data_IF_246852622485
#
_entry.id   IF_246852622485
#
_cell.length_a   1.000
_cell.length_b   1.000
_cell.length_c   1.000
_cell.angle_alpha   90.00
_cell.angle_beta   90.00
_cell.angle_gamma   90.00
#
_symmetry.space_group_name_H-M   'P 1'
#
loop_
_entity.id
_entity.type
_entity.pdbx_description
1 polymer ?
#
# COMPACT_ATOMS: atom_id res chain seq x y z
N UNK A 1 -23.17 23.65 10.99
CA UNK A 1 -23.80 22.99 10.42
C UNK A 1 -22.70 22.05 10.10
N UNK A 2 -22.10 20.62 10.52
CA UNK A 2 -21.62 20.09 10.25
C UNK A 2 -21.69 19.46 8.43
N UNK A 3 -20.98 19.11 7.57
CA UNK A 3 -21.39 18.04 6.51
C UNK A 3 -20.74 17.12 6.66
N UNK A 4 -21.77 15.91 6.50
CA UNK A 4 -21.33 14.95 6.96
C UNK A 4 -20.20 14.51 5.83
N UNK A 5 -18.69 14.23 6.21
CA UNK A 5 -17.72 13.96 5.43
C UNK A 5 -18.03 12.65 5.55
N UNK A 6 -18.50 12.31 4.20
CA UNK A 6 -18.66 10.97 3.53
C UNK A 6 -17.40 10.72 3.80
N UNK A 7 -16.74 10.02 4.76
CA UNK A 7 -15.80 8.93 4.49
C UNK A 7 -15.90 8.25 4.21
N UNK A 8 -15.48 7.89 2.42
CA UNK A 8 -15.61 6.90 1.69
C UNK A 8 -14.66 6.02 2.20
N UNK A 9 -15.03 5.06 2.96
CA UNK A 9 -14.30 3.82 3.46
C UNK A 9 -14.17 2.76 2.25
N UNK A 10 -13.81 3.30 0.92
CA UNK A 10 -13.28 2.65 0.02
C UNK A 10 -12.07 2.27 -0.34
N UNK A 11 -11.55 1.45 0.14
CA UNK A 11 -9.79 0.67 -0.41
C UNK A 11 -9.36 2.04 0.23
N UNK A 12 -9.10 2.49 1.48
CA UNK A 12 -7.57 2.53 2.22
C UNK A 12 -6.56 1.00 1.96
N UNK A 13 -6.46 0.99 0.94
CA UNK A 13 -4.96 0.78 0.85
C UNK A 13 -3.85 2.19 0.91
N UNK A 14 -3.74 2.09 1.89
CA UNK A 14 -2.54 3.39 2.57
C UNK A 14 -1.66 3.16 1.69
N UNK A 15 -1.32 4.39 0.82
CA UNK A 15 -0.24 4.13 0.18
C UNK A 15 1.54 3.48 0.59
N UNK A 16 1.04 3.80 2.71
CA UNK A 16 2.07 3.04 3.52
C UNK A 16 1.63 1.06 2.57
N UNK A 17 0.50 0.54 2.45
CA UNK A 17 0.60 -0.82 1.89
C UNK A 17 1.32 -0.80 0.48
N UNK A 18 0.35 0.27 -0.20
CA UNK A 18 1.24 0.12 -1.52
C UNK A 18 2.85 0.23 -1.47
N UNK A 19 3.34 0.96 -0.17
CA UNK A 19 4.84 0.99 -0.09
C UNK A 19 5.37 -0.08 0.38
N UNK A 20 4.95 -0.73 1.44
CA UNK A 20 5.10 -1.96 2.24
C UNK A 20 4.91 -3.55 1.05
N UNK A 21 3.77 -2.97 0.23
CA UNK A 21 3.21 -4.03 -1.00
C UNK A 21 3.96 -3.83 -2.42
N UNK A 22 4.38 -3.32 -2.12
CA UNK A 22 5.69 -2.68 -3.65
C UNK A 22 6.75 -2.65 -3.20
N UNK A 23 7.36 -3.24 -1.52
CA UNK A 23 8.55 -3.23 -1.37
C UNK A 23 8.56 -5.05 -1.46
N UNK A 24 7.09 -5.75 -0.55
CA UNK A 24 7.06 -6.97 -0.12
C UNK A 24 6.48 -7.84 -1.44
N UNK A 25 5.92 -7.47 -2.51
CA UNK A 25 5.70 -8.41 -3.94
C UNK A 25 6.79 -8.11 -4.94
N UNK A 26 7.23 -6.63 -5.31
CA UNK A 26 7.95 -6.65 -6.31
C UNK A 26 8.66 -5.62 -6.07
N UNK A 27 10.48 -5.54 -5.38
CA UNK A 27 11.14 -4.50 -6.28
C UNK A 27 11.00 -3.83 -7.20
N UNK A 28 11.37 -2.41 -7.03
CA UNK A 28 11.47 -2.09 -8.87
C UNK A 28 12.09 -2.68 -9.53
N UNK A 29 13.51 -2.85 -9.17
CA UNK A 29 14.14 -3.39 -10.23
C UNK A 29 13.65 -4.67 -10.94
N UNK A 30 12.39 -5.55 -10.74
CA UNK A 30 11.47 -6.41 -11.30
C UNK A 30 10.59 -5.13 -12.69
N UNK A 31 10.26 -4.93 -11.99
CA UNK A 31 9.73 -3.73 -13.13
C UNK A 31 10.44 -3.12 -13.90
N UNK A 32 11.91 -2.17 -13.69
CA UNK A 32 12.29 -2.20 -14.51
C UNK A 32 12.97 -3.17 -15.60
N UNK A 33 13.52 -4.48 -15.03
CA UNK A 33 14.42 -5.29 -15.53
C UNK A 33 13.59 -6.33 -16.75
N UNK A 34 12.24 -6.78 -16.49
CA UNK A 34 11.00 -6.38 -17.23
C UNK A 34 10.80 -5.12 -18.45
N UNK A 35 11.43 -4.14 -18.21
CA UNK A 35 10.61 -3.49 -19.29
C UNK A 35 9.00 -2.83 -19.16
N UNK A 36 8.72 -3.06 -17.67
CA UNK A 36 7.22 -2.81 -17.50
C UNK A 36 6.99 -1.40 -17.42
N UNK A 37 6.03 -1.51 -18.38
CA UNK A 37 5.17 0.01 -18.41
C UNK A 37 3.72 0.20 -17.44
N UNK A 38 3.20 -0.90 -18.01
CA UNK A 38 2.15 -0.97 -16.94
C UNK A 38 1.73 -2.30 -16.17
N UNK A 39 0.92 -2.18 -15.35
CA UNK A 39 0.45 -3.27 -14.94
C UNK A 39 -0.78 -2.68 -14.29
N UNK A 40 -1.72 -3.78 -14.80
CA UNK A 40 -3.25 -3.94 -14.32
C UNK A 40 -3.37 -4.81 -13.38
N UNK A 41 -4.47 -4.55 -12.48
CA UNK A 41 -4.67 -5.12 -10.85
C UNK A 41 -6.28 -5.41 -11.13
N UNK A 42 -6.73 -6.37 -11.44
CA UNK A 42 -8.57 -6.67 -11.34
C UNK A 42 -8.89 -8.18 -10.71
N UNK A 43 -9.91 -7.93 -9.99
CA UNK A 43 -10.87 -9.26 -9.22
C UNK A 43 -10.50 -9.91 -10.58
N UNK A 44 -10.75 -11.44 -10.60
CA UNK A 44 -11.31 -12.54 -11.57
C UNK A 44 -12.74 -12.91 -11.25
N UNK A 45 -13.49 -12.02 -10.86
CA UNK A 45 -14.77 -12.17 -10.87
C UNK A 45 -14.96 -11.06 -11.71
N UNK A 46 -16.55 -11.16 -11.90
CA UNK A 46 -17.13 -10.07 -13.60
C UNK A 46 -16.99 -8.69 -13.16
N UNK A 47 -16.21 -8.13 -12.01
CA UNK A 47 -16.05 -6.59 -11.85
C UNK A 47 -14.86 -5.92 -13.19
N UNK A 48 -15.27 -5.06 -13.94
CA UNK A 48 -13.98 -4.51 -15.11
C UNK A 48 -13.64 -3.58 -14.42
N UNK A 49 -13.77 -3.27 -12.83
CA UNK A 49 -12.71 -2.26 -12.38
C UNK A 49 -11.37 -2.78 -12.42
N UNK A 50 -10.53 -2.03 -12.39
CA UNK A 50 -8.77 -2.26 -12.18
C UNK A 50 -8.11 -1.05 -11.50
N UNK A 51 -7.36 -1.68 -10.83
CA UNK A 51 -6.32 -0.35 -10.31
C UNK A 51 -4.96 -0.57 -11.64
N UNK A 52 -4.64 0.25 -12.17
CA UNK A 52 -3.83 0.29 -13.09
C UNK A 52 -2.50 1.42 -12.25
N UNK A 53 -1.41 0.92 -12.70
CA UNK A 53 0.06 1.89 -12.30
C UNK A 53 1.21 1.54 -13.73
N UNK A 54 1.19 2.55 -13.82
CA UNK A 54 2.77 2.90 -14.69
C UNK A 54 3.60 3.46 -13.93
N UNK A 55 4.92 2.85 -14.87
CA UNK A 55 6.10 3.26 -14.76
C UNK A 55 6.65 3.71 -15.40
N UNK A 56 8.01 4.88 -15.58
CA UNK A 56 8.67 5.14 -15.80
C UNK A 56 9.59 4.12 -16.57
N UNK A 57 11.05 4.39 -17.98
CA UNK A 57 11.99 3.56 -17.69
C UNK A 57 12.81 2.97 -16.69
N UNK A 58 13.15 3.56 -15.37
CA UNK A 58 13.39 3.40 -14.47
C UNK A 58 13.15 2.32 -13.56
N UNK A 59 11.98 1.96 -13.90
CA UNK A 59 10.76 1.67 -12.90
C UNK A 59 10.07 2.07 -11.96
N UNK A 60 10.11 3.65 -11.87
CA UNK A 60 9.72 4.37 -11.19
C UNK A 60 8.12 4.15 -11.25
N UNK A 61 6.87 4.28 -10.38
CA UNK A 61 5.88 4.30 -10.39
C UNK A 61 4.98 5.83 -10.91
N UNK A 62 4.62 6.68 -11.83
CA UNK A 62 4.45 7.97 -12.00
C UNK A 62 2.67 7.92 -11.90
N UNK A 63 1.98 6.70 -11.93
CA UNK A 63 0.81 7.05 -11.81
C UNK A 63 0.24 5.83 -11.37
N UNK A 64 -0.45 5.93 -10.11
CA UNK A 64 -1.66 5.02 -9.91
C UNK A 64 -3.30 5.52 -10.30
N UNK A 65 -3.84 4.45 -10.68
CA UNK A 65 -5.26 4.92 -11.02
C UNK A 65 -6.28 3.49 -11.01
N UNK A 66 -7.70 4.01 -10.45
CA UNK A 66 -8.57 3.13 -10.41
C UNK A 66 -9.38 3.47 -11.13
N UNK A 67 -10.03 2.28 -12.06
CA UNK A 67 -11.09 2.55 -13.09
C UNK A 67 -12.33 2.34 -12.82
N UNK A 68 -13.69 2.64 -13.64
CA UNK A 68 -14.59 2.59 -13.31
C UNK A 68 -15.61 0.83 -13.35
N UNK A 69 -16.28 0.75 -12.69
CA UNK A 69 -16.98 -0.59 -12.86
C UNK A 69 -17.67 -1.23 -14.11
N UNK A 70 -18.36 -0.08 -15.36
CA UNK A 70 -19.17 -0.38 -16.25
C UNK A 70 -18.22 -0.50 -17.47
N UNK A 71 -16.91 -0.14 -17.50
CA UNK A 71 -15.99 -0.05 -18.97
C UNK A 71 -15.03 -0.38 -18.64
N UNK A 72 -14.25 -0.33 -17.05
CA UNK A 72 -13.22 -0.64 -16.85
C UNK A 72 -12.50 0.44 -17.36
N UNK A 73 -11.94 1.43 -17.73
CA UNK A 73 -11.82 2.16 -18.54
C UNK A 73 -11.58 3.77 -18.37
N UNK A 74 -12.80 4.09 -17.82
CA UNK A 74 -12.83 5.89 -17.37
C UNK A 74 -11.90 6.05 -15.92
N UNK A 75 -11.34 6.85 -15.52
CA UNK A 75 -10.32 6.85 -14.11
C UNK A 75 -11.62 7.31 -13.18
N UNK A 76 -11.78 7.25 -11.93
CA UNK A 76 -12.14 7.12 -10.92
C UNK A 76 -11.67 8.30 -9.94
N UNK A 77 -10.50 7.63 -9.60
CA UNK A 77 -9.45 7.74 -8.81
C UNK A 77 -7.92 8.08 -9.15
N UNK A 78 -7.05 9.08 -9.25
CA UNK A 78 -5.92 8.82 -9.99
C UNK A 78 -5.11 9.92 -8.97
N UNK A 79 -3.47 9.04 -8.79
CA UNK A 79 -2.68 9.51 -8.11
C UNK A 79 -1.27 9.67 -8.98
N UNK A 80 -0.59 11.02 -8.88
CA UNK A 80 0.68 10.84 -9.98
C UNK A 80 2.06 11.42 -8.82
N UNK A 81 3.08 10.70 -9.20
CA UNK A 81 4.27 10.56 -8.79
C UNK A 81 5.35 11.71 -9.09
N UNK A 82 5.67 12.50 -8.55
CA UNK A 82 7.00 13.07 -8.86
C UNK A 82 8.48 12.52 -7.59
N UNK A 83 9.59 12.75 -8.19
CA UNK A 83 10.40 12.09 -7.85
C UNK A 83 11.85 13.26 -7.63
N UNK A 84 12.84 12.75 -6.64
CA UNK A 84 13.63 14.08 -6.26
C UNK A 84 14.79 13.40 -7.06
N UNK A 85 16.29 14.11 -7.27
CA UNK A 85 16.88 13.51 -8.14
C UNK A 85 17.80 11.94 -7.53
N UNK A 86 17.56 12.05 -6.27
CA UNK A 86 17.99 10.50 -5.78
C UNK A 86 17.14 9.39 -5.80
N UNK A 87 15.63 9.95 -6.45
CA UNK A 87 14.83 9.01 -7.14
C UNK A 87 13.94 8.35 -6.07
N UNK A 88 13.45 9.34 -4.77
CA UNK A 88 12.63 9.11 -3.64
C UNK A 88 11.75 9.66 -4.19
N UNK A 89 10.28 9.34 -4.40
CA UNK A 89 8.93 9.84 -4.12
C UNK A 89 8.99 11.17 -3.48
N UNK A 90 9.62 12.51 -3.92
CA UNK A 90 9.03 13.81 -3.57
C UNK A 90 7.56 14.04 -3.33
N UNK A 91 6.63 13.90 -3.91
CA UNK A 91 5.41 14.49 -3.96
C UNK A 91 4.48 13.64 -4.77
N UNK A 92 3.00 13.57 -4.26
CA UNK A 92 1.87 12.91 -4.98
C UNK A 92 1.08 14.10 -4.89
N UNK A 93 0.22 13.52 -6.30
CA UNK A 93 -1.18 14.30 -5.97
C UNK A 93 -2.41 13.51 -6.74
N UNK A 94 -3.19 13.17 -5.59
CA UNK A 94 -4.88 12.72 -5.41
C UNK A 94 -5.42 13.29 -6.19
N UNK A 95 -6.27 12.70 -7.41
CA UNK A 95 -7.56 13.55 -7.09
C UNK A 95 -8.69 12.31 -7.65
N UNK A 96 -9.98 12.27 -6.77
CA UNK A 96 -11.00 11.61 -6.70
C UNK A 96 -11.79 12.57 -7.13
N UNK A 97 -12.67 12.32 -8.18
CA UNK A 97 -13.71 12.98 -9.06
C UNK A 97 -13.16 14.69 -8.85
N UNK A 98 -14.11 15.62 -8.08
CA UNK A 98 -13.64 17.15 -7.76
C UNK A 98 -12.70 17.26 -6.63
N UNK A 99 -12.40 16.19 -6.00
CA UNK A 99 -11.60 16.23 -4.89
C UNK A 99 -9.87 16.23 -5.40
N UNK A 100 -9.09 17.04 -4.73
CA UNK A 100 -7.75 16.69 -4.76
C UNK A 100 -6.81 16.71 -3.48
N UNK A 101 -5.97 15.73 -2.97
CA UNK A 101 -4.87 15.74 -1.96
C UNK A 101 -3.52 15.71 -2.30
N UNK A 102 -2.96 16.81 -1.65
CA UNK A 102 -1.00 17.00 -2.11
C UNK A 102 -0.70 16.70 -0.71
N UNK A 103 0.40 15.50 -1.80
CA UNK A 103 1.14 14.50 -0.08
C UNK A 103 2.75 15.70 -0.89
N UNK A 104 3.40 15.80 0.35
CA UNK A 104 4.86 15.35 0.60
C UNK A 104 5.43 14.49 1.06
N UNK A 105 6.51 14.39 0.77
CA UNK A 105 7.66 13.29 1.41
C UNK A 105 8.81 14.06 1.94
N UNK A 106 9.27 13.46 3.40
CA UNK A 106 10.62 13.87 3.46
C UNK A 106 11.35 12.56 3.83
N UNK A 107 13.16 13.27 4.11
CA UNK A 107 13.78 11.60 4.16
C UNK A 107 15.01 12.28 4.74
N UNK A 108 15.46 11.48 5.54
CA UNK A 108 16.98 11.47 6.29
C UNK A 108 17.91 11.12 5.31
N UNK A 109 19.08 11.02 5.64
CA UNK A 109 20.42 11.38 5.21
C UNK A 109 20.99 10.12 4.52
N UNK A 110 20.05 9.08 5.27
CA UNK A 110 20.67 7.24 4.68
C UNK A 110 19.38 6.89 3.70
N UNK A 111 18.47 8.05 3.09
CA UNK A 111 17.05 7.54 2.47
C UNK A 111 15.90 7.11 2.91
N UNK A 112 15.67 7.00 4.26
CA UNK A 112 14.54 6.42 4.66
C UNK A 112 13.55 7.65 5.05
N UNK A 113 12.42 7.29 4.78
CA UNK A 113 11.50 8.63 4.56
C UNK A 113 10.85 8.60 6.26
N UNK A 114 11.17 9.95 6.58
CA UNK A 114 11.12 10.58 7.93
C UNK A 114 9.54 11.13 8.44
N UNK A 115 9.29 11.71 7.11
CA UNK A 115 8.07 12.26 7.68
C UNK A 115 6.97 12.27 5.69
N UNK A 116 5.52 11.79 6.21
CA UNK A 116 4.06 12.31 5.29
C UNK A 116 3.34 13.45 5.60
N UNK A 117 3.40 14.12 4.52
CA UNK A 117 2.20 15.31 4.95
C UNK A 117 1.12 15.58 4.10
N UNK A 118 -0.32 15.21 4.06
CA UNK A 118 -1.09 15.33 3.38
C UNK A 118 -2.20 16.75 3.18
N UNK A 119 -2.14 17.58 2.21
CA UNK A 119 -2.97 18.38 2.13
C UNK A 119 -3.96 18.95 1.35
N UNK A 120 -5.13 19.30 2.20
CA UNK A 120 -6.04 19.66 0.75
C UNK A 120 -5.91 21.11 0.11
N UNK A 121 -6.66 21.21 -1.04
CA UNK A 121 -6.52 22.03 -2.20
C UNK A 121 -5.89 23.89 -1.47
N UNK A 122 -6.22 23.76 -0.30
CA UNK A 122 -6.15 25.27 0.25
C UNK A 122 -5.09 25.32 1.23
N UNK A 123 -4.46 24.33 1.23
CA UNK A 123 -2.72 23.80 1.94
C UNK A 123 -2.96 23.54 3.38
N UNK A 124 -4.17 23.65 3.82
CA UNK A 124 -4.55 23.44 5.09
C UNK A 124 -4.19 21.55 5.07
N UNK A 125 -3.28 21.26 6.21
CA UNK A 125 -2.68 19.72 6.43
C UNK A 125 -4.27 18.87 6.78
N UNK A 126 -4.35 18.11 6.24
CA UNK A 126 -5.40 17.01 6.33
C UNK A 126 -4.53 15.74 7.59
N UNK A 127 -3.74 15.59 7.16
CA UNK A 127 -3.27 14.60 7.85
C UNK A 127 -1.41 14.63 7.82
N UNK A 128 -0.69 14.16 8.85
CA UNK A 128 0.57 13.78 9.21
C UNK A 128 1.28 12.66 9.61
N UNK A 129 2.21 11.91 9.31
CA UNK A 129 2.69 11.05 9.35
C UNK A 129 4.24 11.18 9.70
N UNK A 130 4.96 10.83 10.95
CA UNK A 130 6.28 10.36 11.25
C UNK A 130 6.79 9.19 11.46
N UNK A 131 8.04 8.91 10.73
CA UNK A 131 8.47 7.28 11.11
C UNK A 131 10.27 7.64 11.44
N UNK A 132 10.00 6.73 12.66
CA UNK A 132 11.15 6.62 13.40
C UNK A 132 11.89 5.37 13.34
N UNK A 133 13.14 4.53 13.20
CA UNK A 133 13.67 3.19 12.78
C UNK A 133 14.60 3.12 14.46
N UNK A 134 13.89 2.04 14.55
CA UNK A 134 15.19 1.27 15.17
C UNK A 134 16.49 0.70 14.33
N UNK A 135 17.19 0.75 14.75
CA UNK A 135 18.64 0.02 14.31
C UNK A 135 18.57 -1.34 13.81
N UNK A 136 17.61 -2.36 15.01
CA UNK A 136 17.55 -3.58 15.48
C UNK A 136 16.67 -4.68 14.20
N UNK A 137 15.62 -3.82 13.57
CA UNK A 137 14.49 -3.82 12.47
C UNK A 137 13.08 -3.55 12.87
N UNK A 138 12.84 -2.51 13.17
CA UNK A 138 11.50 -2.04 13.90
C UNK A 138 11.05 -0.70 13.20
N UNK A 139 10.16 -0.50 12.51
CA UNK A 139 9.59 1.27 12.40
C UNK A 139 8.49 1.53 13.05
N UNK A 140 8.60 2.21 13.64
CA UNK A 140 7.35 2.85 14.42
C UNK A 140 7.07 4.31 13.81
N UNK A 141 5.52 4.07 13.89
CA UNK A 141 4.60 4.94 12.74
C UNK A 141 3.78 6.08 13.72
N UNK A 142 3.38 7.55 13.84
CA UNK A 142 2.91 7.92 14.33
C UNK A 142 1.79 9.11 13.39
N UNK A 143 1.12 9.28 13.62
CA UNK A 143 -0.37 9.84 12.91
C UNK A 143 -1.25 10.49 13.46
N UNK A 144 -1.14 11.96 12.92
CA UNK A 144 -1.65 13.55 13.09
C UNK A 144 -3.16 13.18 12.10
N UNK A 145 -3.72 14.11 13.14
CA UNK A 145 -4.99 14.76 12.40
C UNK A 145 -5.73 15.47 13.39
N UNK A 146 -6.29 16.94 12.91
CA UNK A 146 -6.41 17.99 13.42
C UNK A 146 -5.33 18.04 14.95
N UNK A 147 -4.13 18.33 14.91
CA UNK A 147 -3.36 18.34 15.45
C UNK A 147 -3.15 17.40 16.69
N UNK A 148 -3.74 16.46 16.52
CA UNK A 148 -3.72 15.35 17.60
C UNK A 148 -3.86 14.31 17.26
N UNK A 149 -2.63 13.31 18.39
CA UNK A 149 -2.34 11.99 18.12
C UNK A 149 -3.47 11.16 17.55
N UNK A 150 -4.03 10.68 16.55
CA UNK A 150 -4.84 9.70 16.71
C UNK A 150 -4.33 8.23 16.11
N UNK A 151 -3.32 7.55 15.91
CA UNK A 151 -2.83 6.22 15.86
C UNK A 151 -1.40 6.05 16.07
N UNK A 152 -0.78 5.31 16.51
CA UNK A 152 0.13 4.82 16.50
C UNK A 152 0.95 3.37 15.76
N UNK A 153 1.49 2.84 15.19
CA UNK A 153 2.14 1.34 14.81
C UNK A 153 3.26 1.18 14.68
N UNK A 154 3.40 0.11 14.82
CA UNK A 154 5.09 -0.15 14.91
C UNK A 154 4.41 -1.70 13.86
N UNK A 155 5.85 -1.49 12.94
CA UNK A 155 6.41 -3.19 12.19
C UNK A 155 7.67 -3.11 12.57
N UNK A 156 7.83 -4.50 12.31
CA UNK A 156 8.84 -5.27 13.16
C UNK A 156 8.99 -6.04 11.81
N UNK A 157 10.16 -6.07 10.80
CA UNK A 157 10.48 -6.62 10.27
C UNK A 157 12.11 -7.77 10.36
N UNK A 158 12.15 -8.88 9.62
CA UNK A 158 13.34 -10.18 9.97
C UNK A 158 14.33 -9.51 9.43
N UNK A 159 15.85 -10.46 9.37
CA UNK A 159 16.82 -9.87 8.71
C UNK A 159 17.07 -9.56 7.35
N UNK A 160 16.08 -10.27 7.23
CA UNK A 160 16.20 -10.52 5.40
C UNK A 160 15.11 -8.50 4.60
N UNK A 161 14.88 -8.22 5.77
CA UNK A 161 13.50 -7.16 5.62
C UNK A 161 12.21 -7.40 5.15
N UNK A 162 11.80 -8.77 5.60
CA UNK A 162 10.23 -8.79 5.00
C UNK A 162 9.56 -8.81 7.13
N UNK A 163 8.47 -7.83 6.95
CA UNK A 163 7.36 -8.01 8.11
C UNK A 163 7.24 -9.12 8.64
N UNK A 164 7.48 -9.40 9.82
CA UNK A 164 7.02 -10.42 10.44
C UNK A 164 6.28 -10.00 11.79
N UNK A 165 5.78 -8.66 12.21
CA UNK A 165 4.45 -8.57 12.95
C UNK A 165 4.43 -6.99 12.25
N UNK A 166 3.19 -6.39 12.66
CA UNK A 166 3.02 -5.13 12.58
C UNK A 166 1.21 -5.30 13.99
N UNK A 167 1.55 -4.15 14.49
CA UNK A 167 0.72 -3.84 15.94
C UNK A 167 0.18 -2.16 15.73
N UNK A 168 -0.73 -1.97 16.53
CA UNK A 168 -1.02 -0.17 16.68
C UNK A 168 -1.93 0.11 17.40
N UNK A 169 -2.46 1.02 17.79
CA UNK A 169 -3.43 1.59 18.54
C UNK A 169 -4.28 2.92 17.91
N UNK A 170 -5.53 2.67 18.53
CA UNK A 170 -6.20 3.80 17.43
C UNK A 170 -6.80 4.78 18.86
N UNK A 171 -6.24 6.23 18.60
CA UNK A 171 -6.60 6.98 19.73
C UNK A 171 -7.57 8.20 19.19
N UNK A 172 -8.79 7.97 17.90
CA UNK A 172 -9.42 8.76 17.37
C UNK A 172 -10.78 9.03 18.65
N UNK A 173 -10.87 7.73 19.58
CA UNK A 173 -11.81 7.66 20.77
C UNK A 173 -11.25 7.99 21.81
N UNK A 174 -11.31 8.59 22.36
CA UNK A 174 -11.17 9.05 23.87
C UNK A 174 -11.98 8.14 24.77
N UNK A 175 -12.84 7.58 24.23
CA UNK A 175 -13.69 6.39 25.48
C UNK A 175 -13.17 5.12 25.29
N UNK A 176 -13.12 5.18 23.83
CA UNK A 176 -12.63 3.15 23.56
C UNK A 176 -11.14 3.22 23.16
N UNK A 177 -9.64 2.83 23.41
CA UNK A 177 -9.14 2.37 22.43
C UNK A 177 -8.72 1.52 22.20
N UNK A 178 -8.81 1.09 20.77
CA UNK A 178 -9.05 0.05 19.61
C UNK A 178 -7.64 -0.43 19.68
N UNK A 179 -6.83 -1.60 19.82
CA UNK A 179 -5.68 -2.10 19.32
C UNK A 179 -5.54 -3.53 18.45
N UNK A 180 -4.40 -3.63 17.56
CA UNK A 180 -4.57 -4.69 16.82
C UNK A 180 -2.96 -5.18 17.03
N UNK A 181 -2.91 -6.66 16.73
CA UNK A 181 -1.53 -7.41 16.89
C UNK A 181 -1.77 -8.64 15.90
N UNK A 182 -0.84 -8.29 14.91
CA UNK A 182 -0.41 -9.40 13.51
C UNK A 182 0.72 -10.17 13.34
N UNK A 183 1.04 -11.06 13.19
CA UNK A 183 1.84 -11.83 12.89
C UNK A 183 1.92 -12.51 11.61
N UNK A 184 2.79 -12.55 10.55
CA UNK A 184 3.12 -12.91 9.69
C UNK A 184 4.18 -14.10 9.60
N UNK A 185 3.62 -14.92 8.90
CA UNK A 185 4.17 -16.28 8.15
C UNK A 185 4.54 -16.37 6.65
N UNK A 186 5.40 -16.67 6.04
CA UNK A 186 6.30 -16.37 4.83
C UNK A 186 6.69 -17.60 4.47
N UNK A 187 5.85 -17.87 3.24
CA UNK A 187 6.78 -19.23 2.58
C UNK A 187 7.22 -18.89 1.09
N UNK A 188 8.66 -18.74 1.31
CA UNK A 188 9.53 -18.50 -0.54
C UNK A 188 9.49 -19.53 -1.24
N UNK A 189 9.50 -19.54 -2.47
CA UNK A 189 9.42 -20.20 -3.32
C UNK A 189 11.54 -20.36 -3.34
N UNK A 190 11.77 -21.07 -4.75
CA UNK A 190 13.36 -21.50 -4.59
C UNK A 190 14.05 -19.76 -4.90
N UNK A 191 13.46 -19.21 -5.94
CA UNK A 191 13.51 -17.86 -6.37
C UNK A 191 14.04 -16.63 -5.50
N UNK A 192 13.53 -17.17 -4.34
CA UNK A 192 13.43 -16.10 -3.08
C UNK A 192 11.73 -15.40 -3.39
N UNK A 193 11.19 -16.03 -3.85
CA UNK A 193 9.60 -15.10 -4.23
C UNK A 193 8.94 -15.50 -3.10
N UNK A 194 8.15 -14.43 -2.72
CA UNK A 194 7.07 -14.46 -1.42
C UNK A 194 5.67 -15.62 -2.47
N UNK A 195 5.69 -17.04 -2.32
CA UNK A 195 4.87 -18.30 -2.53
C UNK A 195 3.35 -18.62 -1.86
N UNK A 196 3.87 -18.05 -0.33
CA UNK A 196 2.49 -17.96 0.61
C UNK A 196 2.45 -17.33 2.11
N UNK A 197 1.70 -16.21 2.30
CA UNK A 197 1.63 -15.60 2.96
C UNK A 197 0.40 -15.84 4.24
N UNK A 198 0.55 -16.36 5.70
CA UNK A 198 -0.62 -16.43 6.41
C UNK A 198 -0.43 -15.50 7.29
N UNK A 199 -1.44 -14.73 7.61
CA UNK A 199 -1.57 -13.68 8.32
C UNK A 199 -2.40 -14.13 9.80
N UNK A 200 -1.83 -13.73 10.65
CA UNK A 200 -1.99 -14.32 12.44
C UNK A 200 -3.14 -13.00 13.07
N UNK A 201 -4.01 -13.05 13.38
CA UNK A 201 -4.35 -12.03 14.98
C UNK A 201 -4.85 -13.03 16.45
N UNK A 202 -4.30 -12.90 17.67
CA UNK A 202 -4.65 -13.43 18.55
C UNK A 202 -4.23 -15.07 18.39
N UNK A 203 -3.36 -15.28 17.72
CA UNK A 203 -2.54 -16.75 17.43
C UNK A 203 -3.40 -17.48 16.38
N UNK A 204 -5.10 -17.01 15.63
CA UNK A 204 -5.94 -17.68 14.94
C UNK A 204 -5.08 -16.91 13.41
N UNK A 205 -5.22 -18.04 12.68
CA UNK A 205 -5.26 -17.69 10.91
C UNK A 205 -6.42 -16.65 10.35
N UNK A 206 -6.49 -15.54 10.09
CA UNK A 206 -7.28 -14.49 10.18
C UNK A 206 -7.07 -14.70 8.05
N UNK A 207 -6.25 -14.54 7.53
CA UNK A 207 -5.96 -14.89 6.44
C UNK A 207 -4.64 -15.80 5.63
N UNK A 208 -5.23 -16.21 4.86
CA UNK A 208 -3.90 -16.95 3.87
C UNK A 208 -3.85 -16.10 2.68
N UNK A 209 -2.70 -15.99 2.25
CA UNK A 209 -2.25 -15.82 0.96
C UNK A 209 -1.57 -16.22 -0.22
N UNK A 210 -1.70 -16.46 -1.32
CA UNK A 210 -0.75 -17.25 -2.29
C UNK A 210 -0.51 -16.75 -3.58
N UNK A 211 0.58 -16.90 -4.11
CA UNK A 211 0.93 -16.16 -5.18
C UNK A 211 1.46 -16.63 -6.51
N UNK A 212 1.03 -16.48 -7.31
CA UNK A 212 1.75 -17.43 -8.55
C UNK A 212 2.47 -16.35 -9.68
N UNK A 213 3.74 -16.76 -10.44
CA UNK A 213 4.47 -15.98 -11.06
C UNK A 213 4.58 -16.79 -12.75
N UNK A 214 4.91 -15.50 -13.18
CA UNK A 214 5.53 -16.14 -14.72
C UNK A 214 6.89 -16.57 -14.52
N UNK A 215 7.71 -16.88 -15.59
CA UNK A 215 8.89 -17.25 -15.77
C UNK A 215 10.17 -15.88 -15.31
N UNK A 216 9.66 -14.86 -15.10
CA UNK A 216 10.04 -13.75 -15.45
C UNK A 216 10.06 -13.38 -13.94
N UNK A 217 9.32 -13.67 -13.19
CA UNK A 217 9.09 -13.08 -11.98
C UNK A 217 7.50 -12.33 -11.85
N UNK A 218 7.10 -12.26 -12.65
CA UNK A 218 6.27 -11.26 -12.72
C UNK A 218 4.75 -11.91 -12.32
N UNK A 219 4.42 -11.71 -11.38
CA UNK A 219 3.15 -12.34 -10.32
C UNK A 219 2.01 -11.90 -11.30
N UNK A 220 1.21 -13.16 -11.80
CA UNK A 220 0.04 -13.63 -12.55
C UNK A 220 -1.19 -13.20 -11.51
N UNK A 221 -1.06 -13.80 -10.47
CA UNK A 221 -2.14 -14.01 -9.48
C UNK A 221 -1.54 -13.70 -7.93
N UNK A 222 -2.30 -12.85 -7.24
CA UNK A 222 -3.04 -13.49 -5.57
C UNK A 222 -4.10 -13.68 -5.49
N UNK A 223 -4.38 -14.94 -4.89
CA UNK A 223 -5.52 -15.44 -3.88
C UNK A 223 -5.59 -15.52 -2.46
N UNK A 224 -6.41 -14.70 -2.02
CA UNK A 224 -6.67 -14.43 -0.31
C UNK A 224 -7.69 -15.27 0.32
N UNK A 225 -7.19 -16.37 1.39
CA UNK A 225 -9.05 -16.89 1.82
C UNK A 225 -8.50 -16.34 3.22
N UNK A 226 -10.00 -15.76 3.08
CA UNK A 226 -10.13 -14.94 4.46
C UNK A 226 -11.33 -16.03 5.75
N UNK A 227 -10.63 -15.96 7.07
CA UNK A 227 -11.30 -17.21 7.63
C UNK A 227 -12.21 -16.26 8.46
N UNK A 228 -12.10 -14.83 8.62
CA UNK A 228 -13.29 -14.33 9.54
C UNK A 228 -14.83 -13.93 9.31
N UNK A 229 -14.74 -13.70 8.20
CA UNK A 229 -15.71 -13.02 7.54
C UNK A 229 -16.64 -14.33 6.51
N UNK A 230 -17.05 -15.79 7.77
CA UNK A 230 -17.63 -17.04 7.21
C UNK A 230 -16.92 -17.58 5.50
N UNK A 231 -15.71 -17.22 5.92
CA UNK A 231 -14.80 -18.20 4.63
C UNK A 231 -15.05 -17.69 3.29
N UNK A 232 -14.37 -16.59 2.76
CA UNK A 232 -14.47 -16.32 1.65
C UNK A 232 -12.85 -16.15 1.07
N UNK A 233 -12.75 -16.38 -0.45
CA UNK A 233 -11.82 -15.80 -1.54
C UNK A 233 -11.69 -15.08 -2.43
N UNK A 234 -10.92 -14.23 -2.65
CA UNK A 234 -10.67 -13.78 -2.95
C UNK A 234 -9.56 -13.50 -4.06
N UNK A 235 -9.67 -13.19 -5.73
CA UNK A 235 -8.43 -13.51 -6.23
C UNK A 235 -8.41 -12.53 -7.34
N UNK A 236 -6.86 -11.74 -7.10
CA UNK A 236 -6.52 -11.01 -8.44
C UNK A 236 -5.89 -11.28 -8.86
N UNK A 237 -6.42 -10.35 -10.22
CA UNK A 237 -5.16 -11.18 -12.08
C UNK A 237 -4.48 -9.83 -12.29
N UNK A 238 -3.18 -10.36 -12.78
CA UNK A 238 -2.11 -9.13 -13.18
C UNK A 238 -1.81 -9.05 -14.29
N UNK A 239 -1.89 -7.97 -15.13
CA UNK A 239 -1.38 -7.87 -16.31
C UNK A 239 -0.48 -6.94 -16.60
N UNK A 240 0.05 -6.85 -17.63
CA UNK A 240 1.14 -5.97 -18.11
C UNK A 240 1.25 -5.99 -19.39
N UNK A 241 2.02 -4.34 -20.01
CA UNK A 241 2.80 -4.09 -20.91
C UNK A 241 3.89 -3.36 -20.83
N UNK A 242 4.40 -3.82 -21.90
CA UNK A 242 5.92 -3.45 -22.19
C UNK A 242 6.52 -2.16 -22.67
N UNK A 243 7.70 -1.87 -22.78
CA UNK A 243 8.23 -0.86 -23.42
C UNK A 243 8.65 -1.28 -24.62
#
# INVERSE_FOLDING_TARGET
MMKPMILIWILMLPVLAAAQEVNELRPVSVIKENGVKTRAIGPAGGSKARAVCSFDREGKLTLWMLTDNETGKRPQARITYRYDDKGHPASALEVDGRDSLHTVYEYNAAGRLTRKVVRLPDSTIAEMMEYAYDPYIEVASTFWGDEEVYRKDTSVYDASGHSVRFSGTDLRDSTSTRTWSYAFEKELDAAGRLRRKRTRSEGKVISVEEFVYDKRGLLLSKETTHSMMGGFKTKELYTYTFY
#
